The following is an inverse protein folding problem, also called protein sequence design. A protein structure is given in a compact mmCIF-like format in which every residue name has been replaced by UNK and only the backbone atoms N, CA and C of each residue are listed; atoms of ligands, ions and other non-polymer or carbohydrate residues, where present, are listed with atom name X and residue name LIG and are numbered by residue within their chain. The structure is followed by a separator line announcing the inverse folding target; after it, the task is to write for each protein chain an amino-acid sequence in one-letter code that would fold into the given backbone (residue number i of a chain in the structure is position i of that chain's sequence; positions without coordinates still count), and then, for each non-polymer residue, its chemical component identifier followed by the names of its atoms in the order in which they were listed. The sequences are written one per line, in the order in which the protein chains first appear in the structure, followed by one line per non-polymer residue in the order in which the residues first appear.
data_IF_791416228213
#
_entry.id   IF_791416228213
#
_cell.length_a   1.000
_cell.length_b   1.000
_cell.length_c   1.000
_cell.angle_alpha   90.00
_cell.angle_beta   90.00
_cell.angle_gamma   90.00
#
_symmetry.space_group_name_H-M   'P 1'
#
loop_
_entity.id
_entity.type
_entity.pdbx_description
1 polymer ?
#
# COMPACT_ATOMS: atom_id res chain seq x y z
N UNK A 1 22.14 11.72 -3.43
CA UNK A 1 22.46 12.25 -2.34
C UNK A 1 23.87 12.75 -2.34
N UNK A 2 24.14 14.41 -2.12
CA UNK A 2 25.62 14.76 -1.73
C UNK A 2 26.19 13.61 -0.59
N UNK A 3 26.78 13.54 -0.06
CA UNK A 3 27.53 13.18 0.84
C UNK A 3 27.48 14.14 1.55
N UNK A 4 26.94 14.01 3.24
CA UNK A 4 26.82 14.63 4.05
C UNK A 4 28.70 15.22 4.24
N UNK A 5 28.72 17.13 4.03
CA UNK A 5 29.54 17.43 4.13
C UNK A 5 30.70 16.91 5.58
N UNK A 6 32.10 17.07 5.85
CA UNK A 6 32.44 16.80 7.25
C UNK A 6 31.72 17.81 7.89
N UNK A 7 31.27 18.13 8.75
CA UNK A 7 31.17 19.42 9.70
C UNK A 7 29.54 19.59 9.40
N UNK A 8 28.47 19.17 9.10
CA UNK A 8 27.15 19.66 9.26
C UNK A 8 26.80 18.84 10.17
N UNK A 9 26.08 19.82 11.49
CA UNK A 9 25.23 18.91 12.33
C UNK A 9 24.34 17.99 11.89
N UNK A 10 24.06 16.95 12.79
CA UNK A 10 22.97 16.14 12.87
C UNK A 10 22.05 16.63 13.27
N UNK A 11 20.74 16.72 12.27
CA UNK A 11 19.57 17.51 12.86
C UNK A 11 19.23 16.75 14.08
N UNK A 12 18.34 17.42 15.24
CA UNK A 12 17.57 16.36 16.39
C UNK A 12 16.81 16.13 15.65
N UNK A 13 16.73 14.50 16.32
CA UNK A 13 15.56 13.97 15.58
C UNK A 13 14.24 13.65 16.73
N UNK A 14 13.16 13.64 16.29
CA UNK A 14 12.23 13.65 16.98
C UNK A 14 12.53 11.56 17.99
N UNK A 15 12.03 11.99 19.11
CA UNK A 15 12.66 10.58 19.99
C UNK A 15 11.40 9.61 19.72
N UNK A 16 10.24 9.65 19.49
CA UNK A 16 9.29 8.88 18.70
C UNK A 16 8.39 9.42 17.13
N UNK A 17 7.92 8.41 17.05
CA UNK A 17 6.65 8.74 15.49
C UNK A 17 5.57 9.50 16.54
N UNK A 18 4.77 10.11 15.42
CA UNK A 18 3.37 10.91 15.63
C UNK A 18 2.35 10.13 14.61
N UNK A 19 1.62 9.90 15.61
CA UNK A 19 -0.06 9.21 14.26
C UNK A 19 -0.71 10.68 14.30
N UNK A 20 -1.41 10.77 13.76
CA UNK A 20 -2.54 11.86 13.15
C UNK A 20 -3.53 11.47 12.10
N UNK A 21 -4.82 12.51 12.40
CA UNK A 21 -5.72 12.11 11.47
C UNK A 21 -5.75 13.96 11.10
N UNK A 22 -6.29 13.66 9.54
CA UNK A 22 -6.59 14.92 8.38
C UNK A 22 -7.62 14.29 8.24
N UNK A 23 -9.31 15.37 8.09
CA UNK A 23 -9.79 16.09 7.63
C UNK A 23 -9.68 16.20 6.08
N UNK A 24 -10.39 15.57 4.99
CA UNK A 24 -10.42 15.59 4.06
C UNK A 24 -11.65 16.10 3.13
N UNK A 25 -11.70 16.85 2.20
CA UNK A 25 -13.31 16.65 0.96
C UNK A 25 -13.43 15.25 0.84
N UNK A 26 -14.88 15.07 0.24
CA UNK A 26 -15.41 13.70 0.44
C UNK A 26 -14.94 13.33 -1.03
N UNK A 27 -14.80 12.08 -1.11
CA UNK A 27 -13.82 11.28 -2.14
C UNK A 27 -14.61 10.68 -2.84
N UNK A 28 -14.82 10.75 -4.39
CA UNK A 28 -15.61 10.43 -5.28
C UNK A 28 -14.71 8.78 -6.10
N UNK A 29 -15.34 8.06 -5.51
CA UNK A 29 -14.42 6.96 -6.31
C UNK A 29 -14.31 6.36 -7.66
N UNK A 30 -13.38 5.77 -8.21
CA UNK A 30 -13.64 5.39 -9.67
C UNK A 30 -14.84 4.74 -10.13
N UNK A 31 -15.26 3.92 -9.61
CA UNK A 31 -16.80 3.15 -9.52
C UNK A 31 -17.59 4.22 -9.32
N UNK A 32 -17.84 4.93 -8.98
CA UNK A 32 -18.52 6.00 -9.27
C UNK A 32 -19.28 6.45 -7.78
N UNK A 33 -19.56 5.37 -6.50
CA UNK A 33 -19.41 5.86 -5.19
C UNK A 33 -18.92 7.16 -4.38
N UNK A 34 -19.13 7.34 -3.13
CA UNK A 34 -18.67 8.29 -2.81
C UNK A 34 -18.33 8.26 -1.06
N UNK A 35 -16.78 8.61 -0.72
CA UNK A 35 -16.54 8.10 0.78
C UNK A 35 -17.06 9.81 1.32
N UNK A 36 -17.87 9.60 2.49
CA UNK A 36 -17.95 11.19 2.79
C UNK A 36 -18.53 10.26 4.88
N UNK A 37 -17.77 11.13 5.45
CA UNK A 37 -16.85 11.95 5.35
C UNK A 37 -15.40 11.28 4.87
N UNK A 38 -14.54 12.36 4.50
CA UNK A 38 -13.13 10.75 4.14
C UNK A 38 -12.00 11.72 5.24
N UNK A 39 -11.79 10.91 5.89
CA UNK A 39 -11.18 11.01 7.17
C UNK A 39 -9.50 9.61 7.20
N UNK A 40 -8.36 10.62 6.89
CA UNK A 40 -7.11 9.88 6.57
C UNK A 40 -6.15 9.51 8.31
N UNK A 41 -6.02 8.29 8.47
CA UNK A 41 -4.85 8.45 9.54
C UNK A 41 -3.53 8.49 8.95
N UNK A 42 -3.00 9.43 9.60
CA UNK A 42 -1.31 9.45 9.10
C UNK A 42 -0.36 8.76 10.25
N UNK A 43 1.04 8.42 9.86
CA UNK A 43 1.88 8.20 10.76
C UNK A 43 3.04 9.49 10.05
N UNK A 44 3.97 9.53 10.94
CA UNK A 44 4.71 11.06 10.31
C UNK A 44 6.21 10.25 11.54
N UNK A 45 7.43 10.37 10.92
CA UNK A 45 8.52 10.55 11.87
C UNK A 45 9.54 11.39 11.32
N UNK A 46 10.09 12.43 11.94
CA UNK A 46 11.23 13.26 11.20
C UNK A 46 11.62 14.19 12.48
N UNK A 47 12.44 15.50 12.18
CA UNK A 47 12.77 16.24 12.99
C UNK A 47 11.91 16.86 13.72
N UNK A 48 11.78 17.03 15.07
CA UNK A 48 11.09 17.55 16.15
C UNK A 48 10.89 18.96 15.75
N UNK A 49 11.22 20.24 15.09
CA UNK A 49 10.81 20.97 14.38
C UNK A 49 9.43 20.71 13.58
N UNK A 50 9.13 20.11 12.49
CA UNK A 50 7.84 19.28 12.13
C UNK A 50 6.83 19.28 12.93
N UNK A 51 7.10 19.30 14.57
CA UNK A 51 5.74 18.80 14.89
C UNK A 51 4.98 19.63 15.42
N UNK A 52 5.03 21.52 14.85
CA UNK A 52 3.99 22.76 14.95
C UNK A 52 3.69 22.78 14.06
N UNK A 53 4.21 22.28 12.85
CA UNK A 53 3.75 22.21 11.46
C UNK A 53 2.92 21.38 11.55
N UNK A 54 2.86 19.81 11.45
CA UNK A 54 1.76 18.57 12.10
C UNK A 54 0.87 18.86 12.79
N UNK A 55 0.94 19.50 14.07
CA UNK A 55 0.06 19.79 14.73
C UNK A 55 -1.20 21.28 14.18
N UNK A 56 -0.74 22.15 13.26
CA UNK A 56 -1.42 23.36 12.39
C UNK A 56 -2.33 22.36 11.63
N UNK A 57 -1.91 21.46 11.15
CA UNK A 57 -3.11 20.80 9.80
C UNK A 57 -3.31 19.53 9.83
N UNK A 58 -2.97 19.01 10.97
CA UNK A 58 -3.46 17.39 11.59
C UNK A 58 -3.71 17.28 13.15
N UNK A 59 -4.94 16.58 13.40
CA UNK A 59 -4.67 16.37 14.68
C UNK A 59 -3.95 15.04 14.90
N UNK A 60 -3.07 15.80 15.52
CA UNK A 60 -2.00 14.78 16.04
C UNK A 60 -2.68 14.13 17.53
N UNK A 61 -2.45 12.86 17.82
CA UNK A 61 -2.95 11.82 18.99
C UNK A 61 -1.44 11.88 19.77
N UNK A 62 -2.43 11.91 21.27
CA UNK A 62 -1.31 11.34 22.21
C UNK A 62 -0.28 10.27 22.13
N UNK A 63 1.08 9.93 22.84
CA UNK A 63 1.66 8.92 22.46
C UNK A 63 0.88 7.71 23.05
N UNK A 64 0.47 7.97 24.26
CA UNK A 64 -0.75 6.77 24.66
C UNK A 64 -1.93 6.31 23.97
N UNK A 65 -2.60 6.93 23.67
CA UNK A 65 -3.62 6.91 22.48
C UNK A 65 -3.03 6.01 21.22
N UNK A 66 -2.22 6.62 20.78
CA UNK A 66 -1.16 6.05 19.63
C UNK A 66 -0.96 5.03 19.68
N UNK A 67 -0.11 4.53 21.23
CA UNK A 67 0.29 2.78 21.53
C UNK A 67 -0.48 1.86 21.81
N UNK A 68 -1.96 2.12 22.16
CA UNK A 68 -3.03 1.57 23.10
C UNK A 68 -4.11 1.35 21.63
N UNK A 69 -3.85 2.59 20.31
CA UNK A 69 -4.60 1.91 19.07
C UNK A 69 -3.89 1.25 18.15
N UNK A 70 -2.76 0.88 18.31
CA UNK A 70 -1.40 0.29 17.24
C UNK A 70 -2.68 -1.21 16.78
N UNK A 71 -2.40 -1.51 15.65
CA UNK A 71 -3.13 -2.65 15.05
C UNK A 71 -4.71 -3.00 15.48
N UNK A 72 -5.46 -2.06 16.32
CA UNK A 72 -6.70 -2.18 16.44
C UNK A 72 -7.73 -2.08 15.58
N UNK A 73 -8.89 -2.75 15.27
CA UNK A 73 -9.64 -2.24 13.90
C UNK A 73 -9.84 -0.87 15.01
N UNK A 74 -10.82 0.17 14.22
CA UNK A 74 -11.10 1.16 14.28
C UNK A 74 -12.73 0.98 13.19
N UNK A 75 -13.82 0.90 14.54
CA UNK A 75 -15.09 1.12 14.33
C UNK A 75 -15.49 2.57 14.54
N UNK A 76 -16.61 3.24 13.75
CA UNK A 76 -17.06 4.79 13.92
C UNK A 76 -18.42 4.19 13.57
N UNK A 77 -19.60 4.68 14.37
CA UNK A 77 -20.68 5.08 14.03
C UNK A 77 -20.87 6.28 12.84
N UNK A 78 -21.93 6.72 12.64
CA UNK A 78 -21.96 7.79 11.87
C UNK A 78 -21.89 9.33 12.45
N UNK A 79 -21.88 9.13 13.56
CA UNK A 79 -22.02 10.22 14.47
C UNK A 79 -20.44 10.33 14.74
N UNK A 80 -19.89 9.37 15.32
CA UNK A 80 -18.51 9.34 16.02
C UNK A 80 -18.04 9.39 14.56
N UNK A 81 -17.56 9.06 13.12
CA UNK A 81 -16.84 9.61 12.16
C UNK A 81 -17.20 10.98 11.71
N UNK A 82 -18.17 11.39 11.90
CA UNK A 82 -18.79 12.96 11.74
C UNK A 82 -17.72 13.87 12.53
N UNK A 83 -17.94 13.61 13.82
CA UNK A 83 -17.47 14.34 15.02
C UNK A 83 -15.67 14.04 14.79
N UNK A 84 -15.06 12.87 14.64
CA UNK A 84 -13.70 12.71 13.97
C UNK A 84 -13.35 13.33 13.25
N UNK A 85 -14.06 13.80 12.21
CA UNK A 85 -13.48 14.49 11.08
C UNK A 85 -13.56 16.00 10.96
N UNK A 86 -15.01 16.45 12.53
CA UNK A 86 -15.07 18.03 12.66
C UNK A 86 -13.43 18.20 13.23
N UNK A 87 -13.35 17.35 14.49
CA UNK A 87 -12.44 17.36 15.13
C UNK A 87 -10.57 17.61 14.44
N UNK A 88 -10.63 16.48 13.21
CA UNK A 88 -9.49 16.37 12.64
C UNK A 88 -9.78 17.35 11.37
N UNK A 89 -10.02 18.88 11.36
CA UNK A 89 -10.30 19.76 10.40
C UNK A 89 -9.26 20.73 10.99
N UNK A 90 -8.29 20.94 10.42
CA UNK A 90 -6.76 21.94 10.81
C UNK A 90 -6.92 22.75 9.26
N UNK A 91 -6.22 23.77 9.17
CA UNK A 91 -5.75 24.41 8.22
C UNK A 91 -4.57 25.31 8.93
N UNK A 92 -3.25 24.91 8.48
CA UNK A 92 -2.34 25.85 8.79
C UNK A 92 -1.51 26.68 7.86
N UNK A 93 -0.72 27.56 7.71
CA UNK A 93 0.12 27.87 6.49
C UNK A 93 0.68 26.91 5.90
N UNK A 94 1.54 27.18 4.57
CA UNK A 94 1.63 25.83 3.55
C UNK A 94 3.52 26.15 4.39
N UNK A 95 3.74 25.10 4.54
CA UNK A 95 5.21 24.73 5.19
C UNK A 95 6.54 25.17 3.95
N UNK A 96 7.00 26.46 4.84
CA UNK A 96 8.46 26.60 3.85
C UNK A 96 9.23 25.55 3.44
N UNK A 97 9.70 25.49 1.88
CA UNK A 97 10.32 24.50 1.99
C UNK A 97 12.18 24.14 2.80
N UNK A 98 11.75 22.75 3.30
CA UNK A 98 12.52 22.57 4.18
C UNK A 98 13.84 21.54 3.58
N UNK A 99 15.05 21.61 3.83
CA UNK A 99 15.87 20.72 3.56
C UNK A 99 15.87 19.19 3.57
N UNK A 100 15.27 19.05 4.68
CA UNK A 100 15.21 17.06 5.06
C UNK A 100 13.92 16.66 4.02
N UNK A 101 14.40 15.58 3.44
CA UNK A 101 13.90 14.93 2.76
C UNK A 101 12.70 14.34 2.62
N UNK A 102 11.50 14.23 2.28
CA UNK A 102 10.42 13.36 2.71
C UNK A 102 10.37 12.11 1.71
N UNK A 103 10.31 11.20 2.49
CA UNK A 103 10.53 9.73 2.43
C UNK A 103 8.85 9.36 2.46
N UNK A 104 7.91 8.81 1.39
CA UNK A 104 6.47 8.13 1.66
C UNK A 104 6.49 6.73 1.63
N UNK A 105 6.07 6.39 2.37
CA UNK A 105 5.87 4.80 2.59
C UNK A 105 4.31 4.62 2.30
N UNK A 106 4.24 2.88 1.71
CA UNK A 106 2.83 3.14 1.32
C UNK A 106 2.61 1.21 1.73
N UNK A 107 1.59 1.15 3.21
CA UNK A 107 1.85 -0.51 3.53
C UNK A 107 1.09 -1.70 2.50
N UNK A 108 1.42 -2.40 2.45
CA UNK A 108 0.80 -3.73 1.51
C UNK A 108 -0.77 -4.03 1.70
N UNK A 109 -1.36 -5.17 1.45
CA UNK A 109 -2.86 -5.52 2.10
C UNK A 109 -3.44 -5.46 3.25
N UNK A 110 -2.41 -5.83 4.04
CA UNK A 110 -2.68 -6.37 5.85
C UNK A 110 -2.08 -5.40 6.53
N UNK A 111 -1.47 -4.57 6.27
CA UNK A 111 -0.29 -3.60 7.29
C UNK A 111 -1.58 -2.42 7.38
N UNK A 112 -0.47 -1.44 7.84
CA UNK A 112 -1.29 -0.28 8.55
C UNK A 112 -0.04 0.77 8.06
N UNK A 113 -0.72 1.82 8.83
CA UNK A 113 0.73 3.46 8.86
C UNK A 113 1.91 3.40 9.43
N UNK A 114 1.74 2.26 10.54
CA UNK A 114 2.54 1.94 11.71
C UNK A 114 4.04 1.32 10.87
N UNK A 115 4.97 2.32 10.18
CA UNK A 115 6.10 1.63 8.82
C UNK A 115 7.15 1.21 10.36
N UNK A 116 7.69 2.12 10.71
CA UNK A 116 9.08 1.79 11.29
C UNK A 116 8.72 2.15 12.91
N UNK A 117 10.49 1.81 13.61
CA UNK A 117 9.69 2.21 15.26
C UNK A 117 9.21 0.52 15.74
N UNK A 118 8.90 0.44 17.07
CA UNK A 118 8.06 -0.08 17.78
C UNK A 118 7.22 -0.60 17.06
N UNK A 119 7.04 -1.99 16.96
CA UNK A 119 5.50 -2.73 16.42
C UNK A 119 5.34 -1.98 14.58
N UNK A 120 6.25 -1.47 14.23
CA UNK A 120 6.20 -0.87 12.95
C UNK A 120 6.69 -2.17 11.62
N UNK A 121 5.62 -2.42 10.84
CA UNK A 121 6.40 -3.72 9.73
C UNK A 121 7.41 -3.08 8.76
N UNK A 122 8.43 -2.40 9.08
CA UNK A 122 9.83 -1.96 8.52
C UNK A 122 10.43 -1.86 9.83
N UNK A 123 10.28 -1.81 10.75
CA UNK A 123 11.51 -1.61 12.01
C UNK A 123 13.02 -1.53 11.91
N UNK A 124 13.00 -2.59 11.16
CA UNK A 124 14.37 -3.12 11.15
C UNK A 124 15.23 -2.00 10.02
N UNK A 125 14.18 -1.33 9.60
CA UNK A 125 15.23 -0.94 8.32
C UNK A 125 14.80 0.76 8.52
N UNK A 126 13.75 0.87 9.46
CA UNK A 126 13.65 2.34 9.98
C UNK A 126 13.75 2.68 11.07
N UNK A 127 14.59 3.99 11.78
CA UNK A 127 14.71 4.15 12.86
C UNK A 127 15.65 5.01 13.04
N UNK A 128 16.35 5.32 13.91
CA UNK A 128 17.67 5.67 14.52
C UNK A 128 18.68 5.13 14.11
N UNK A 129 19.63 5.48 13.00
CA UNK A 129 20.74 4.86 12.86
C UNK A 129 20.34 3.45 11.61
N UNK A 130 18.95 3.64 11.07
CA UNK A 130 18.57 2.43 10.07
C UNK A 130 18.71 3.34 8.98
N UNK A 131 18.71 2.37 7.65
CA UNK A 131 18.67 2.59 6.52
C UNK A 131 18.12 4.60 6.09
N UNK A 132 16.57 3.75 6.59
CA UNK A 132 15.74 5.02 6.64
C UNK A 132 15.61 5.71 8.10
N UNK A 133 16.77 6.72 8.58
CA UNK A 133 16.89 7.07 9.81
C UNK A 133 15.93 9.10 9.76
N UNK A 134 15.11 8.79 10.67
CA UNK A 134 14.56 10.13 11.27
C UNK A 134 15.14 11.34 11.08
N UNK A 135 16.31 11.16 11.61
CA UNK A 135 17.23 12.45 11.62
C UNK A 135 17.85 13.03 10.51
N UNK A 136 17.78 12.33 9.40
CA UNK A 136 17.91 12.77 7.85
C UNK A 136 17.25 12.51 6.84
N UNK A 137 16.00 11.79 7.47
CA UNK A 137 14.81 11.60 6.44
C UNK A 137 13.31 12.21 7.30
N UNK A 138 12.66 12.84 6.42
CA UNK A 138 11.14 12.71 7.61
C UNK A 138 10.11 11.57 6.68
N UNK A 139 10.23 10.93 7.38
CA UNK A 139 9.11 9.43 7.00
C UNK A 139 7.56 9.75 6.91
N UNK A 140 6.98 9.34 6.00
CA UNK A 140 5.48 9.85 6.71
C UNK A 140 5.09 8.62 5.58
N UNK A 141 3.60 7.84 6.45
CA UNK A 141 2.60 6.99 5.78
C UNK A 141 1.48 6.77 6.28
N UNK A 142 0.70 6.46 5.30
CA UNK A 142 -0.88 6.84 5.49
C UNK A 142 -1.35 5.22 5.10
N UNK A 143 -2.42 5.30 6.02
CA UNK A 143 -3.23 3.94 6.02
C UNK A 143 -4.26 4.03 4.98
N UNK A 144 -3.91 3.09 3.90
CA UNK A 144 -4.64 3.42 2.81
C UNK A 144 -5.93 3.16 2.88
N UNK A 145 -7.11 3.58 2.13
CA UNK A 145 -8.43 4.04 2.21
C UNK A 145 -8.74 3.25 2.19
N UNK A 146 -10.02 2.31 2.77
CA UNK A 146 -10.66 1.14 2.78
C UNK A 146 -10.15 -0.35 3.85
N UNK A 147 -8.47 0.48 4.23
CA UNK A 147 -8.70 -0.56 5.28
C UNK A 147 -9.19 0.12 7.26
N UNK A 148 -8.96 -0.98 7.65
CA UNK A 148 -9.72 -0.85 9.05
C UNK A 148 -8.59 0.02 10.23
N UNK A 149 -7.91 0.73 10.11
CA UNK A 149 -6.80 1.04 11.17
C UNK A 149 -6.90 2.78 11.23
N UNK A 150 -8.26 3.65 10.81
CA UNK A 150 -8.48 4.42 11.01
C UNK A 150 -8.67 5.47 10.01
N UNK A 151 -8.21 5.31 9.01
CA UNK A 151 -8.60 5.89 7.39
C UNK A 151 -10.32 5.45 7.26
N UNK A 152 -11.05 6.24 6.99
CA UNK A 152 -12.15 5.91 6.30
C UNK A 152 -12.66 4.30 5.70
N UNK A 153 -12.99 3.39 6.03
CA UNK A 153 -12.85 2.04 5.57
C UNK A 153 -14.22 1.22 5.51
N UNK A 154 -14.73 0.02 5.56
CA UNK A 154 -15.88 -0.52 5.76
C UNK A 154 -16.52 -1.06 7.14
N UNK A 155 -15.70 -0.43 7.71
CA UNK A 155 -15.25 -0.66 9.44
C UNK A 155 -16.32 0.28 9.71
N UNK A 156 -16.74 1.43 9.37
CA UNK A 156 -17.80 2.61 9.35
C UNK A 156 -18.68 2.26 8.93
N UNK A 157 -19.18 2.98 10.17
CA UNK A 157 -20.87 2.99 9.56
C UNK A 157 -21.59 3.87 8.53
N UNK A 158 -22.12 3.31 7.07
CA UNK A 158 -22.47 4.42 6.27
C UNK A 158 -21.27 4.57 5.17
N UNK A 159 -20.50 3.11 4.99
CA UNK A 159 -19.00 3.49 4.12
C UNK A 159 -19.97 2.81 2.87
N UNK A 160 -19.37 3.59 1.65
CA UNK A 160 -20.86 3.31 0.81
C UNK A 160 -20.24 1.81 0.09
N UNK A 161 -21.13 0.81 -0.43
CA UNK A 161 -21.43 -0.25 -0.67
C UNK A 161 -20.99 0.18 -2.17
N UNK A 162 -21.31 -1.54 -3.06
CA UNK A 162 -21.22 -1.58 -4.04
C UNK A 162 -22.45 -1.43 -4.94
N UNK A 163 -23.44 -1.50 -4.52
CA UNK A 163 -24.73 -0.77 -4.65
C UNK A 163 -24.82 0.17 -4.99
N UNK A 164 -23.90 1.62 -4.69
CA UNK A 164 -23.97 2.51 -4.67
C UNK A 164 -22.93 3.13 -5.80
N UNK A 165 -22.06 2.29 -6.40
CA UNK A 165 -21.61 2.11 -7.43
C UNK A 165 -21.83 2.38 -9.04
N UNK A 166 -21.88 3.43 -9.64
CA UNK A 166 -22.47 4.07 -10.77
C UNK A 166 -21.82 3.68 -12.19
N UNK A 167 -20.44 3.33 -12.10
CA UNK A 167 -19.36 3.24 -13.25
C UNK A 167 -19.05 1.74 -13.81
N UNK A 168 -19.17 0.96 -12.74
CA UNK A 168 -18.85 -0.41 -13.17
C UNK A 168 -19.84 -1.69 -13.08
N UNK A 169 -21.22 -1.26 -13.90
CA UNK A 169 -22.19 -2.07 -14.03
C UNK A 169 -22.86 -2.46 -12.84
N UNK A 170 -23.99 -3.25 -13.21
CA UNK A 170 -24.58 -3.60 -12.23
C UNK A 170 -24.01 -5.33 -11.50
N UNK A 171 -24.35 -5.93 -10.25
CA UNK A 171 -23.75 -6.91 -10.11
C UNK A 171 -24.17 -7.65 -10.71
N UNK A 172 -23.66 -9.20 -11.09
CA UNK A 172 -23.57 -9.92 -12.05
C UNK A 172 -24.88 -10.73 -11.52
N UNK A 173 -26.04 -11.33 -12.35
CA UNK A 173 -27.24 -11.76 -11.85
C UNK A 173 -26.91 -13.67 -11.39
N UNK A 174 -26.60 -14.13 -10.23
CA UNK A 174 -26.67 -15.11 -10.21
C UNK A 174 -27.60 -16.50 -10.66
N UNK A 175 -27.40 -17.22 -10.71
CA UNK A 175 -28.27 -18.25 -11.32
C UNK A 175 -28.58 -19.15 -10.00
N UNK A 176 -30.03 -19.68 -10.25
CA UNK A 176 -30.77 -20.21 -8.76
C UNK A 176 -30.07 -21.62 -8.29
N UNK A 177 -29.39 -21.71 -7.60
CA UNK A 177 -28.45 -22.89 -6.90
C UNK A 177 -26.96 -22.09 -7.20
N UNK A 178 -26.70 -21.16 -7.58
CA UNK A 178 -25.17 -20.31 -7.30
C UNK A 178 -25.02 -20.49 -5.76
N UNK A 179 -24.07 -21.13 -5.44
CA UNK A 179 -23.82 -20.78 -4.19
C UNK A 179 -22.96 -19.75 -3.38
N UNK A 180 -22.39 -18.56 -4.64
CA UNK A 180 -21.40 -17.59 -4.24
C UNK A 180 -22.55 -16.56 -3.49
N UNK A 181 -22.33 -16.21 -2.13
CA UNK A 181 -22.78 -15.09 -1.87
C UNK A 181 -23.26 -13.57 -2.83
N UNK A 182 -24.60 -12.69 -2.46
CA UNK A 182 -24.85 -11.86 -3.20
C UNK A 182 -24.00 -10.75 -3.07
N UNK A 183 -23.18 -10.72 -4.23
CA UNK A 183 -21.75 -9.35 -3.78
C UNK A 183 -22.66 -8.20 -3.79
N UNK A 184 -23.64 -8.25 -4.07
CA UNK A 184 -24.34 -6.84 -3.55
C UNK A 184 -24.02 -6.19 -2.08
N UNK A 185 -24.17 -6.69 -1.07
CA UNK A 185 -23.32 -6.55 0.32
C UNK A 185 -22.01 -6.15 0.32
N UNK A 186 -21.72 -6.33 -1.04
CA UNK A 186 -19.69 -5.67 -0.39
C UNK A 186 -19.64 -4.45 -0.46
N UNK A 187 -18.34 -3.81 0.11
CA UNK A 187 -18.53 -2.77 0.03
C UNK A 187 -17.86 -1.73 -1.47
N UNK A 188 -18.15 -0.53 -1.40
CA UNK A 188 -18.16 -0.15 -2.83
C UNK A 188 -16.77 -0.55 -3.43
N UNK A 189 -17.01 -0.50 -4.86
CA UNK A 189 -15.25 -0.52 -5.50
C UNK A 189 -14.42 0.26 -4.93
N UNK A 190 -13.07 -0.15 -4.28
CA UNK A 190 -12.35 0.95 -4.30
C UNK A 190 -11.31 -0.23 -5.35
N UNK A 191 -10.25 1.11 -5.69
CA UNK A 191 -9.15 1.33 -6.77
C UNK A 191 -8.03 1.52 -5.91
N UNK A 192 -6.78 0.87 -6.62
CA UNK A 192 -5.49 1.65 -5.73
C UNK A 192 -5.19 3.25 -6.73
N UNK A 193 -6.00 3.48 -7.78
CA UNK A 193 -6.64 4.64 -7.98
C UNK A 193 -6.74 5.59 -6.89
N UNK A 194 -7.92 5.33 -6.19
CA UNK A 194 -8.86 5.87 -5.21
C UNK A 194 -7.67 6.36 -4.01
N UNK A 195 -7.13 5.16 -3.55
CA UNK A 195 -5.91 5.02 -2.75
C UNK A 195 -5.14 6.10 -2.75
N UNK A 196 -4.72 6.08 -4.31
CA UNK A 196 -3.44 6.99 -4.52
C UNK A 196 -3.85 8.63 -4.40
N UNK A 197 -5.04 8.81 -4.97
CA UNK A 197 -5.95 10.16 -4.52
C UNK A 197 -6.20 10.79 -3.46
N UNK A 198 -6.39 9.74 -2.88
CA UNK A 198 -6.69 10.01 -0.77
C UNK A 198 -5.54 10.53 -0.48
N UNK A 199 -4.14 9.70 -0.54
CA UNK A 199 -2.57 10.11 0.14
C UNK A 199 -2.69 11.22 -0.93
N UNK A 200 -3.12 11.29 -2.22
CA UNK A 200 -2.26 12.76 -2.21
C UNK A 200 -2.89 13.70 -1.81
N UNK A 201 -4.38 13.49 -1.82
CA UNK A 201 -5.04 15.07 -1.09
C UNK A 201 -4.55 14.85 0.64
N UNK A 202 -3.94 13.89 0.99
CA UNK A 202 -3.52 14.30 2.53
C UNK A 202 -2.16 15.04 2.23
N UNK A 203 -1.21 14.68 1.60
CA UNK A 203 -0.13 15.33 1.11
C UNK A 203 -0.26 16.66 1.09
N UNK A 204 -1.53 16.93 0.12
CA UNK A 204 -1.66 18.28 -0.46
C UNK A 204 -2.35 19.46 0.69
N UNK A 205 -2.59 18.26 2.01
CA UNK A 205 -3.76 18.78 3.06
C UNK A 205 -2.67 19.29 4.11
N UNK A 206 -1.06 18.50 3.98
CA UNK A 206 -0.14 18.91 5.07
C UNK A 206 0.69 19.69 4.09
N UNK A 207 0.49 19.92 2.51
CA UNK A 207 1.36 21.13 2.03
C UNK A 207 2.98 20.47 1.65
N UNK A 208 2.65 19.51 1.74
CA UNK A 208 3.95 18.23 1.01
C UNK A 208 4.14 18.29 -0.30
N UNK A 209 4.74 19.72 -1.08
CA UNK A 209 4.82 19.57 -2.46
C UNK A 209 5.75 18.83 -3.40
N UNK A 210 6.48 18.09 -2.25
CA UNK A 210 8.01 17.31 -3.37
C UNK A 210 8.35 16.01 -2.23
N UNK A 211 8.20 14.80 -2.73
CA UNK A 211 8.63 13.66 -2.36
C UNK A 211 9.95 13.08 -2.38
N UNK A 212 10.83 12.89 -2.37
CA UNK A 212 11.91 12.30 -2.41
C UNK A 212 12.49 11.01 -2.92
N UNK A 213 11.59 10.07 -1.92
CA UNK A 213 11.44 8.77 -2.44
C UNK A 213 9.87 8.04 -1.94
N UNK A 214 9.31 7.76 -2.82
CA UNK A 214 8.17 6.89 -2.53
C UNK A 214 8.39 5.29 -3.10
N UNK A 215 7.64 4.58 -1.72
CA UNK A 215 8.40 3.22 -1.84
C UNK A 215 7.16 2.17 -1.03
N UNK A 216 6.48 1.26 -1.48
CA UNK A 216 5.72 -0.11 -1.25
C UNK A 216 6.06 -1.26 -1.77
N UNK A 217 5.19 -2.47 -0.78
CA UNK A 217 5.48 -3.80 -1.47
C UNK A 217 3.96 -4.16 -1.92
N UNK A 218 3.73 -4.81 -2.48
CA UNK A 218 2.57 -5.46 -3.01
C UNK A 218 1.20 -4.87 -2.94
N UNK A 219 0.16 -4.96 -2.82
CA UNK A 219 -0.64 -3.45 -2.92
C UNK A 219 -0.01 -2.39 -2.95
N UNK A 220 0.94 -1.95 -1.46
CA UNK A 220 1.94 -0.71 -1.35
C UNK A 220 2.43 -0.33 -2.79
N UNK A 221 2.80 -1.07 -3.86
CA UNK A 221 3.83 -0.88 -4.57
C UNK A 221 2.82 -0.80 -5.92
N UNK A 222 1.46 -0.68 -5.65
CA UNK A 222 0.40 -1.18 -6.78
C UNK A 222 0.09 0.55 -6.65
N UNK A 223 -0.52 0.80 -5.13
CA UNK A 223 -0.45 2.46 -4.96
C UNK A 223 0.88 3.71 -5.59
N UNK A 224 1.73 3.28 -5.18
CA UNK A 224 3.04 3.65 -5.76
C UNK A 224 3.26 3.98 -6.90
N UNK A 225 3.05 3.00 -8.17
CA UNK A 225 2.58 3.08 -9.00
C UNK A 225 1.38 4.13 -9.63
N UNK A 226 0.98 4.15 -9.06
CA UNK A 226 -0.44 5.30 -9.08
C UNK A 226 -0.32 6.26 -9.05
N UNK A 227 0.08 6.97 -7.64
CA UNK A 227 1.08 7.53 -7.53
C UNK A 227 2.06 8.33 -8.33
N UNK A 228 2.61 8.02 -8.90
CA UNK A 228 3.50 8.37 -9.60
C UNK A 228 3.17 8.40 -10.63
N UNK A 229 2.16 7.89 -11.24
CA UNK A 229 1.26 8.31 -12.07
C UNK A 229 0.32 9.64 -12.71
N UNK A 230 -0.40 9.88 -11.39
CA UNK A 230 -1.54 10.49 -11.02
C UNK A 230 -0.54 12.05 -10.83
N UNK A 231 0.45 11.70 -10.54
CA UNK A 231 0.79 13.17 -9.67
C UNK A 231 2.94 13.04 -10.25
N UNK A 232 3.20 12.84 -12.00
CA UNK A 232 4.51 12.46 -11.92
C UNK A 232 5.91 13.67 -11.86
N UNK A 233 5.28 14.59 -11.17
CA UNK A 233 6.20 15.63 -10.45
C UNK A 233 6.39 15.62 -9.48
N UNK A 234 5.91 15.11 -8.77
CA UNK A 234 5.70 15.11 -7.19
C UNK A 234 6.81 14.14 -6.41
N UNK A 235 7.32 13.36 -7.25
CA UNK A 235 7.79 12.08 -7.01
C UNK A 235 9.68 11.79 -7.64
N UNK A 236 10.10 12.56 -6.95
CA UNK A 236 11.94 12.46 -7.24
C UNK A 236 12.28 10.54 -7.58
N UNK A 237 11.57 9.84 -6.77
CA UNK A 237 11.92 8.59 -6.93
C UNK A 237 10.92 7.61 -6.73
N UNK A 238 11.23 6.53 -7.07
CA UNK A 238 10.12 5.39 -6.40
C UNK A 238 10.85 3.69 -6.67
N UNK A 239 10.23 3.15 -5.47
CA UNK A 239 10.38 1.80 -5.46
C UNK A 239 9.29 1.35 -4.85
N UNK A 240 8.86 0.56 -6.33
CA UNK A 240 8.10 -0.89 -6.34
C UNK A 240 8.23 -1.76 -6.10
N UNK A 241 8.11 -2.31 -5.00
CA UNK A 241 8.56 -4.01 -4.35
C UNK A 241 7.61 -4.58 -4.46
N UNK A 242 8.01 -6.01 -5.63
CA UNK A 242 7.19 -7.15 -5.45
C UNK A 242 5.79 -6.78 -5.80
N UNK A 243 5.35 -6.19 -6.98
CA UNK A 243 4.14 -5.95 -7.41
C UNK A 243 4.09 -6.26 -9.20
N UNK A 244 2.58 -5.51 -9.99
CA UNK A 244 2.64 -5.66 -11.18
C UNK A 244 1.81 -4.33 -11.25
N UNK A 245 2.45 -3.97 -13.21
CA UNK A 245 1.36 -2.85 -13.69
C UNK A 245 0.32 -2.75 -13.58
N UNK A 246 -0.50 -4.32 -13.49
CA UNK A 246 -1.58 -4.40 -13.59
C UNK A 246 -1.74 -5.57 -12.84
N UNK A 247 -3.20 -5.77 -12.14
CA UNK A 247 -3.69 -7.66 -12.20
C UNK A 247 -3.75 -8.70 -12.48
N UNK A 248 -3.01 -9.71 -12.29
CA UNK A 248 -3.03 -10.45 -13.52
C UNK A 248 -4.01 -11.60 -12.98
N UNK A 249 -4.81 -12.29 -14.20
CA UNK A 249 -5.51 -13.38 -13.62
C UNK A 249 -5.29 -14.36 -12.48
N UNK A 250 -4.06 -14.38 -12.27
CA UNK A 250 -3.38 -15.59 -11.18
C UNK A 250 -3.73 -14.61 -10.11
N UNK A 251 -3.23 -13.67 -9.82
CA UNK A 251 -3.78 -12.13 -8.50
C UNK A 251 -5.32 -12.28 -8.28
N UNK A 252 -6.12 -11.65 -9.27
CA UNK A 252 -7.29 -12.05 -8.97
C UNK A 252 -8.24 -13.22 -8.77
N UNK A 253 -7.47 -14.46 -9.70
CA UNK A 253 -8.34 -15.76 -8.82
C UNK A 253 -7.81 -16.29 -7.75
N UNK A 254 -6.35 -15.99 -6.91
CA UNK A 254 -6.55 -16.32 -5.40
C UNK A 254 -7.69 -15.33 -4.87
N UNK A 255 -7.53 -14.21 -5.33
CA UNK A 255 -8.49 -13.21 -4.41
C UNK A 255 -9.70 -13.53 -4.32
N UNK A 256 -10.23 -14.03 -5.65
CA UNK A 256 -11.85 -14.75 -5.80
C UNK A 256 -11.67 -15.55 -4.58
N UNK A 257 -10.96 -16.49 -5.02
CA UNK A 257 -11.13 -17.63 -3.65
C UNK A 257 -11.49 -17.41 -2.22
N UNK A 258 -10.14 -16.59 -1.73
CA UNK A 258 -10.06 -15.82 -0.50
C UNK A 258 -11.57 -14.86 0.46
N UNK A 259 -12.18 -14.34 -1.54
CA UNK A 259 -13.38 -13.49 -0.85
C UNK A 259 -14.90 -14.53 -0.90
N UNK A 260 -14.32 -15.83 -1.70
CA UNK A 260 -15.69 -16.33 -1.71
C UNK A 260 -15.41 -17.36 -0.49
N UNK A 261 -14.63 -17.22 0.64
CA UNK A 261 -14.27 -18.03 1.73
C UNK A 261 -15.19 -16.90 3.01
N UNK A 262 -14.78 -15.63 2.76
CA UNK A 262 -15.54 -14.69 3.69
C UNK A 262 -16.72 -14.48 3.63
N UNK A 263 -17.29 -14.74 2.19
CA UNK A 263 -18.71 -15.02 2.19
C UNK A 263 -18.78 -16.13 2.48
N UNK A 264 -20.11 -16.88 1.97
CA UNK A 264 -19.80 -18.19 2.29
C UNK A 264 -19.73 -18.84 4.19
N UNK A 265 -18.93 -18.08 4.32
CA UNK A 265 -19.02 -17.71 6.20
C UNK A 265 -20.66 -17.50 7.00
N UNK A 266 -21.36 -18.46 7.36
CA UNK A 266 -22.72 -18.27 8.16
C UNK A 266 -22.85 -17.20 9.35
N UNK A 267 -21.32 -16.65 9.31
CA UNK A 267 -21.66 -15.63 10.50
C UNK A 267 -20.92 -14.26 9.07
N UNK A 268 -20.93 -14.46 7.99
CA UNK A 268 -20.83 -12.72 7.22
C UNK A 268 -22.30 -12.09 7.25
N UNK A 269 -22.18 -10.98 7.48
CA UNK A 269 -21.09 -10.04 7.29
C UNK A 269 -21.21 -9.44 8.82
N UNK A 270 -21.57 -10.12 9.93
CA UNK A 270 -21.50 -9.87 11.02
C UNK A 270 -19.43 -9.99 11.98
N UNK A 271 -19.61 -11.41 11.70
CA UNK A 271 -18.36 -11.56 12.18
C UNK A 271 -18.10 -12.60 11.78
N UNK A 272 -17.95 -12.45 10.39
CA UNK A 272 -17.19 -13.47 9.31
C UNK A 272 -15.86 -14.57 9.86
N UNK A 273 -15.27 -14.88 11.00
CA UNK A 273 -14.43 -15.21 11.57
C UNK A 273 -13.46 -15.99 11.19
N UNK A 274 -14.03 -17.54 10.88
CA UNK A 274 -13.37 -18.67 10.13
C UNK A 274 -13.53 -18.19 8.43
N UNK A 275 -14.10 -17.88 7.74
CA UNK A 275 -13.79 -17.03 6.29
C UNK A 275 -12.81 -16.25 6.15
N UNK A 276 -12.61 -15.34 7.35
CA UNK A 276 -11.45 -14.26 6.82
C UNK A 276 -10.26 -14.90 7.65
N UNK A 277 -10.00 -16.40 8.20
CA UNK A 277 -9.48 -17.03 8.91
C UNK A 277 -8.82 -18.11 7.52
N UNK A 278 -9.30 -18.94 6.79
CA UNK A 278 -9.53 -19.29 5.45
C UNK A 278 -8.98 -18.40 4.29
N UNK A 279 -8.98 -17.20 4.34
CA UNK A 279 -8.56 -16.23 3.54
C UNK A 279 -7.64 -15.63 3.72
N UNK A 280 -7.06 -15.97 5.14
CA UNK A 280 -5.70 -15.70 5.02
C UNK A 280 -4.78 -16.52 5.73
N UNK A 281 -5.16 -18.04 5.36
CA UNK A 281 -4.45 -19.19 5.56
C UNK A 281 -3.96 -19.33 3.61
N UNK A 282 -5.20 -18.91 2.83
CA UNK A 282 -5.43 -19.51 1.75
C UNK A 282 -3.76 -18.42 1.18
N UNK A 283 -4.26 -16.94 1.28
CA UNK A 283 -3.22 -16.12 1.12
C UNK A 283 -1.30 -16.06 1.65
N UNK A 284 -1.48 -16.53 2.84
CA UNK A 284 -0.67 -17.17 3.91
C UNK A 284 0.27 -18.10 2.71
N UNK A 285 -0.29 -18.88 1.96
CA UNK A 285 0.10 -20.00 0.77
C UNK A 285 1.06 -19.65 -0.33
N UNK A 286 0.46 -18.28 -1.11
CA UNK A 286 0.75 -17.58 -1.55
C UNK A 286 1.47 -16.21 -2.02
N UNK A 287 1.92 -15.95 -0.44
CA UNK A 287 2.81 -15.27 0.51
C UNK A 287 4.36 -15.76 0.57
N UNK A 288 4.77 -17.21 0.75
CA UNK A 288 5.88 -17.91 0.86
C UNK A 288 6.41 -18.58 -0.32
N UNK A 289 7.56 -19.42 -0.10
CA UNK A 289 7.51 -19.97 -1.27
C UNK A 289 7.79 -21.21 -0.66
N UNK A 290 7.68 -22.22 -1.26
CA UNK A 290 7.63 -23.76 -1.05
C UNK A 290 9.25 -24.25 -0.27
N UNK A 291 10.16 -23.89 -1.18
CA UNK A 291 11.57 -24.41 0.18
C UNK A 291 11.64 -23.41 1.59
N UNK A 292 11.00 -22.37 1.94
CA UNK A 292 10.79 -21.80 2.93
C UNK A 292 9.76 -22.41 3.80
N UNK A 293 8.65 -23.08 3.35
CA UNK A 293 7.75 -23.47 4.16
C UNK A 293 8.34 -24.89 4.71
N UNK A 294 8.82 -26.00 3.72
CA UNK A 294 9.20 -27.27 4.00
C UNK A 294 10.07 -26.85 5.19
N UNK A 295 11.29 -25.82 4.84
CA UNK A 295 11.96 -25.52 6.13
C UNK A 295 11.20 -25.28 7.26
N UNK A 296 10.45 -24.95 7.36
CA UNK A 296 10.06 -24.11 9.03
C UNK A 296 8.81 -25.15 9.45
N UNK A 297 8.05 -26.04 8.34
CA UNK A 297 7.02 -26.48 8.64
C UNK A 297 7.49 -28.23 8.08
N UNK A 298 8.60 -28.51 8.31
CA UNK A 298 8.85 -29.81 7.37
C UNK A 298 7.71 -31.14 7.70
N UNK A 299 7.34 -32.12 6.71
CA UNK A 299 6.80 -33.20 6.99
C UNK A 299 7.04 -34.25 8.19
N UNK A 300 6.36 -34.43 8.73
CA UNK A 300 6.79 -35.49 10.19
C UNK A 300 7.10 -37.29 9.49
N UNK A 301 8.29 -37.94 9.78
CA UNK A 301 8.37 -39.15 8.86
C UNK A 301 7.66 -40.31 9.57
N UNK A 302 7.11 -40.00 10.62
CA UNK A 302 5.47 -40.66 11.39
C UNK A 302 4.24 -39.77 10.98
N UNK A 303 3.86 -40.55 10.12
CA UNK A 303 2.39 -40.55 9.98
C UNK A 303 0.84 -40.85 10.59
N UNK A 304 0.36 -40.27 11.16
CA UNK A 304 -1.09 -40.32 11.94
C UNK A 304 -2.36 -40.12 11.21
N UNK A 305 -2.90 -40.77 11.07
CA UNK A 305 -4.53 -39.71 10.63
C UNK A 305 -5.09 -38.68 12.16
N UNK A 306 -4.79 -38.90 12.94
CA UNK A 306 -5.03 -38.26 14.37
C UNK A 306 -4.33 -36.68 14.91
N UNK A 307 -2.84 -36.74 14.09
CA UNK A 307 -1.76 -36.12 14.33
C UNK A 307 -2.10 -35.07 13.39
N UNK A 308 -2.01 -33.72 13.22
CA UNK A 308 -1.91 -32.27 12.28
C UNK A 308 -0.74 -32.31 11.97
N UNK A 309 -0.43 -32.22 10.54
CA UNK A 309 0.69 -32.09 10.26
C UNK A 309 0.96 -30.20 10.68
N UNK A 310 2.77 -30.41 10.99
CA UNK A 310 2.89 -28.35 11.28
C UNK A 310 2.49 -27.77 10.42
N UNK A 311 2.50 -27.53 9.31
CA UNK A 311 1.86 -26.51 8.00
C UNK A 311 0.53 -26.36 8.55
N UNK A 312 -0.44 -27.12 8.84
CA UNK A 312 -1.86 -27.03 9.66
C UNK A 312 -1.70 -26.09 10.54
N UNK A 313 -1.19 -26.70 11.78
CA UNK A 313 -1.01 -25.95 13.07
C UNK A 313 -0.61 -24.50 12.80
N UNK A 314 0.25 -24.33 11.82
CA UNK A 314 0.55 -22.69 11.29
C UNK A 314 0.13 -22.15 10.74
N UNK A 315 -0.59 -22.37 9.76
CA UNK A 315 -1.74 -21.69 8.85
C UNK A 315 -2.81 -21.06 9.78
N UNK A 316 -3.02 -22.48 10.91
CA UNK A 316 -4.52 -21.99 11.64
C UNK A 316 -3.87 -20.90 12.53
N UNK A 317 -2.61 -20.69 13.05
CA UNK A 317 -2.54 -19.87 14.05
C UNK A 317 -1.96 -18.21 12.97
N UNK A 318 -1.48 -18.32 12.14
CA UNK A 318 -1.56 -16.98 10.82
C UNK A 318 -3.08 -16.90 10.53
N UNK A 319 -4.19 -17.39 10.45
CA UNK A 319 -5.65 -17.06 10.28
C UNK A 319 -5.88 -16.70 10.98
N UNK A 320 -5.69 -17.21 12.83
CA UNK A 320 -6.18 -16.35 13.83
C UNK A 320 -5.74 -15.48 14.06
N UNK A 321 -4.30 -15.06 13.86
CA UNK A 321 -3.55 -13.77 14.19
C UNK A 321 -4.20 -12.56 13.03
N UNK A 322 -4.48 -13.06 11.97
CA UNK A 322 -4.94 -11.62 11.39
C UNK A 322 -6.27 -11.64 11.70
N UNK A 323 -7.02 -12.64 12.14
CA UNK A 323 -8.43 -12.21 12.15
C UNK A 323 -9.00 -11.55 13.66
N UNK A 324 -7.99 -12.03 14.60
CA UNK A 324 -7.92 -11.16 15.65
C UNK A 324 -7.52 -9.56 16.02
N UNK A 325 -7.39 -8.69 14.40
CA UNK A 325 -6.57 -7.54 14.38
C UNK A 325 -7.06 -7.18 13.35
N UNK A 326 -7.90 -7.40 12.39
CA UNK A 326 -8.56 -7.07 11.01
C UNK A 326 -9.67 -7.54 10.72
N UNK A 327 -10.73 -6.21 9.93
CA UNK A 327 -11.86 -6.27 9.67
C UNK A 327 -12.51 -6.86 8.55
N UNK A 328 -12.92 -8.23 8.24
CA UNK A 328 -13.77 -8.84 7.00
C UNK A 328 -13.81 -7.58 6.23
N UNK A 329 -14.74 -6.69 6.26
CA UNK A 329 -15.00 -5.99 5.03
C UNK A 329 -13.80 -5.00 4.69
N UNK A 330 -13.28 -4.72 5.48
CA UNK A 330 -12.03 -4.47 4.92
C UNK A 330 -10.96 -4.81 4.00
N UNK A 331 -10.76 -6.19 4.94
CA UNK A 331 -10.36 -7.33 3.79
C UNK A 331 -10.81 -7.48 2.28
N UNK A 332 -11.98 -7.34 1.96
CA UNK A 332 -13.22 -7.87 0.62
C UNK A 332 -12.63 -6.27 0.21
N UNK A 333 -13.06 -5.11 0.97
CA UNK A 333 -12.61 -3.80 0.09
C UNK A 333 -11.24 -3.71 -0.52
N UNK A 334 -10.32 -4.62 0.44
CA UNK A 334 -8.86 -4.07 -0.46
C UNK A 334 -8.20 -5.19 -1.32
N UNK A 335 -8.83 -6.24 -1.40
CA UNK A 335 -8.92 -7.43 -2.32
C UNK A 335 -9.39 -6.56 -3.37
N UNK A 336 -10.83 -6.26 -3.17
CA UNK A 336 -11.49 -5.68 -4.46
C UNK A 336 -10.11 -4.46 -5.03
N UNK A 337 -9.38 -3.53 -4.56
CA UNK A 337 -8.71 -2.82 -4.81
C UNK A 337 -7.34 -3.44 -5.38
N UNK A 338 -7.14 -4.23 -4.81
CA UNK A 338 -6.20 -5.22 -5.97
C UNK A 338 -6.59 -5.70 -7.31
N UNK A 339 -7.54 -5.69 -7.12
CA UNK A 339 -8.40 -6.88 -8.44
C UNK A 339 -8.47 -5.79 -9.97
N UNK A 340 -8.70 -4.31 -8.90
CA UNK A 340 -8.86 -3.31 -9.96
C UNK A 340 -7.70 -2.53 -10.43
N UNK A 341 -6.40 -3.03 -10.10
CA UNK A 341 -5.53 -2.24 -10.30
C UNK A 341 -5.15 -2.42 -11.84
N UNK A 342 -4.77 -0.97 -12.61
CA UNK A 342 -4.49 -1.38 -14.00
C UNK A 342 -3.81 0.04 -14.47
N UNK A 343 -2.75 -0.17 -14.57
CA UNK A 343 -1.94 1.32 -15.13
C UNK A 343 -2.41 1.73 -16.54
N UNK A 344 -2.64 0.21 -17.45
CA UNK A 344 -3.43 1.33 -18.69
C UNK A 344 -4.61 1.54 -18.87
N UNK A 345 -5.15 1.97 -17.72
CA UNK A 345 -6.59 3.16 -17.64
C UNK A 345 -6.31 4.04 -16.35
N UNK A 346 -5.49 5.06 -16.99
CA UNK A 346 -5.40 5.85 -16.03
C UNK A 346 -6.81 6.75 -16.05
N UNK A 347 -7.74 6.86 -14.70
CA UNK A 347 -8.69 7.91 -14.46
C UNK A 347 -8.47 9.44 -14.81
N UNK A 348 -8.35 10.01 -16.05
CA UNK A 348 -8.05 11.07 -16.47
C UNK A 348 -8.48 11.30 -17.39
N UNK A 349 -9.44 12.93 -17.72
CA UNK A 349 -10.17 12.85 -19.26
C UNK A 349 -9.58 12.64 -20.56
N UNK A 350 -8.20 12.35 -20.30
CA UNK A 350 -7.49 12.25 -21.76
C UNK A 350 -6.52 10.97 -21.42
N UNK A 351 -7.01 10.02 -20.78
CA UNK A 351 -5.78 8.63 -20.12
C UNK A 351 -5.41 8.16 -21.36
N UNK A 352 -4.27 7.92 -21.00
CA UNK A 352 -3.46 6.60 -21.83
C UNK A 352 -2.70 6.03 -21.16
N UNK A 353 -1.69 4.92 -21.14
CA UNK A 353 -1.48 4.33 -20.22
C UNK A 353 -0.48 5.18 -18.82
N UNK A 354 -0.85 4.99 -17.70
CA UNK A 354 -0.15 5.55 -16.46
C UNK A 354 1.22 5.17 -16.21
N UNK A 355 2.04 4.24 -17.32
CA UNK A 355 3.33 4.07 -17.31
C UNK A 355 3.82 4.69 -17.95
N UNK A 356 3.09 5.40 -18.90
CA UNK A 356 4.09 6.35 -19.60
C UNK A 356 3.95 7.97 -19.21
N UNK A 357 2.92 7.96 -18.11
CA UNK A 357 2.91 9.04 -17.05
C UNK A 357 4.26 8.98 -16.18
N UNK A 358 4.69 8.63 -15.86
CA UNK A 358 5.78 8.39 -14.67
C UNK A 358 7.15 9.15 -14.99
N UNK A 359 7.47 9.79 -14.08
CA UNK A 359 8.91 10.63 -14.23
C UNK A 359 9.56 10.03 -13.40
N UNK A 360 9.46 9.74 -11.94
CA UNK A 360 10.57 9.46 -11.19
C UNK A 360 11.58 8.17 -11.09
N UNK A 361 12.96 8.23 -11.28
CA UNK A 361 13.61 7.43 -11.42
C UNK A 361 13.19 6.54 -10.17
N UNK A 362 13.81 5.14 -11.03
CA UNK A 362 13.23 4.08 -10.21
C UNK A 362 13.77 3.26 -10.08
N UNK A 363 13.72 2.41 -8.69
CA UNK A 363 14.00 0.78 -8.96
C UNK A 363 13.30 0.34 -8.45
N UNK A 364 13.17 -0.68 -8.99
CA UNK A 364 12.31 -1.67 -9.19
C UNK A 364 12.90 -2.74 -8.27
N UNK A 365 12.20 -3.39 -7.77
CA UNK A 365 12.61 -4.96 -6.64
C UNK A 365 11.76 -5.98 -6.78
N UNK A 366 11.87 -6.99 -7.56
CA UNK A 366 11.62 -7.95 -7.55
C UNK A 366 12.04 -9.52 -6.46
N UNK A 367 11.06 -10.27 -6.08
CA UNK A 367 11.44 -11.48 -5.17
C UNK A 367 11.50 -12.93 -5.93
N UNK A 368 12.67 -12.93 -5.95
CA UNK A 368 13.51 -14.73 -7.33
C UNK A 368 12.06 -15.52 -7.22
N UNK A 369 11.66 -16.38 -5.83
CA UNK A 369 10.49 -16.88 -5.69
C UNK A 369 9.21 -16.57 -5.18
N UNK A 370 8.88 -15.34 -5.86
CA UNK A 370 7.39 -15.02 -5.52
C UNK A 370 6.59 -15.75 -6.14
N UNK A 371 5.36 -16.48 -5.78
CA UNK A 371 4.35 -17.30 -6.11
C UNK A 371 3.26 -16.24 -6.74
N UNK A 372 3.41 -14.99 -5.85
CA UNK A 372 2.02 -14.32 -6.20
C UNK A 372 2.18 -12.64 -7.56
N UNK A 373 3.59 -12.21 -6.97
CA UNK A 373 4.04 -11.09 -8.19
C UNK A 373 5.23 -11.80 -8.99
N UNK A 374 5.46 -12.50 -9.66
CA UNK A 374 6.63 -13.09 -10.06
C UNK A 374 7.49 -12.28 -10.82
N UNK A 375 8.75 -12.17 -10.58
CA UNK A 375 9.49 -10.96 -10.46
C UNK A 375 9.51 -10.61 -11.55
N UNK A 376 9.20 -11.24 -12.88
CA UNK A 376 9.12 -10.56 -14.53
C UNK A 376 8.43 -9.31 -14.27
N UNK A 377 7.29 -9.23 -13.25
CA UNK A 377 6.69 -8.11 -14.03
C UNK A 377 7.47 -6.82 -13.29
N UNK A 378 8.63 -6.80 -12.37
CA UNK A 378 9.35 -5.76 -11.66
C UNK A 378 10.63 -5.51 -13.02
N UNK A 379 11.28 -6.46 -13.56
CA UNK A 379 11.81 -6.66 -15.06
C UNK A 379 11.34 -6.16 -15.95
N UNK A 380 9.96 -6.69 -16.24
CA UNK A 380 9.51 -5.67 -17.16
C UNK A 380 9.36 -3.98 -16.94
N UNK A 381 8.64 -3.82 -15.68
CA UNK A 381 8.65 -2.40 -15.89
C UNK A 381 9.56 -1.31 -15.62
N UNK A 382 11.10 -2.17 -15.16
CA UNK A 382 12.17 -1.65 -15.68
C UNK A 382 12.47 -0.96 -17.00
N UNK A 383 12.74 -2.54 -17.86
CA UNK A 383 13.13 -2.13 -19.16
C UNK A 383 11.46 -1.45 -19.74
N UNK A 384 10.53 -1.35 -19.84
CA UNK A 384 9.76 -0.32 -20.19
C UNK A 384 10.11 1.39 -19.44
N UNK A 385 10.15 1.31 -18.56
CA UNK A 385 10.84 2.97 -18.38
C UNK A 385 11.88 3.34 -19.00
N UNK A 386 13.14 2.19 -18.97
CA UNK A 386 14.42 2.44 -19.74
C UNK A 386 14.17 3.12 -21.39
N UNK A 387 13.22 2.31 -21.77
CA UNK A 387 12.65 2.13 -23.08
C UNK A 387 12.05 3.50 -22.99
N UNK A 388 11.27 4.42 -22.52
CA UNK A 388 11.14 5.44 -22.37
C UNK A 388 12.44 6.38 -22.01
N UNK A 389 13.44 6.18 -21.69
CA UNK A 389 14.74 7.17 -22.01
C UNK A 389 14.88 7.59 -20.03
N UNK A 390 13.89 6.92 -18.92
CA UNK A 390 14.04 7.25 -17.70
C UNK A 390 15.23 6.68 -16.81
N UNK A 391 15.72 6.95 -15.81
CA UNK A 391 16.57 6.29 -14.94
C UNK A 391 15.61 4.94 -14.62
N UNK A 392 15.98 3.95 -14.66
CA UNK A 392 15.43 2.39 -13.76
C UNK A 392 16.47 1.77 -13.73
N UNK A 393 16.40 1.57 -12.83
CA UNK A 393 17.23 0.45 -12.24
C UNK A 393 16.28 -0.43 -11.65
N UNK A 394 16.54 -2.39 -12.29
CA UNK A 394 16.07 -3.35 -11.68
C UNK A 394 16.88 -4.25 -10.13
N UNK A 395 16.59 -4.70 -9.13
CA UNK A 395 17.09 -5.85 -8.05
C UNK A 395 16.45 -6.95 -7.95
N UNK A 396 17.08 -7.86 -7.84
CA UNK A 396 16.06 -9.36 -7.45
C UNK A 396 16.77 -9.26 -5.84
N UNK A 397 15.76 -9.17 -4.98
CA UNK A 397 15.86 -10.08 -3.85
C UNK A 397 15.59 -11.67 -3.80
N UNK A 398 16.77 -12.15 -3.22
CA UNK A 398 16.84 -13.46 -3.38
C UNK A 398 16.20 -14.19 -2.03
N UNK A 399 15.10 -14.65 -1.73
CA UNK A 399 14.40 -14.89 -0.73
C UNK A 399 13.80 -16.34 -1.17
N UNK A 400 13.81 -17.21 0.25
CA UNK A 400 13.18 -18.63 0.60
C UNK A 400 11.73 -18.36 0.97
N UNK A 401 11.99 -17.05 1.60
CA UNK A 401 10.45 -16.76 1.95
C UNK A 401 8.94 -16.28 1.37
N UNK A 402 9.77 -16.29 0.06
CA UNK A 402 8.40 -15.76 -1.50
C UNK A 402 8.38 -14.57 -1.41
N UNK A 403 7.04 -14.32 -1.55
CA UNK A 403 6.69 -12.64 -1.61
C UNK A 403 6.67 -12.01 0.07
N UNK A 404 6.72 -12.25 0.91
CA UNK A 404 7.14 -12.00 2.14
C UNK A 404 8.19 -11.35 2.37
N UNK A 405 9.31 -11.15 1.71
CA UNK A 405 10.99 -11.27 1.47
C UNK A 405 10.78 -10.02 1.71
N UNK A 406 10.20 -8.86 1.21
CA UNK A 406 10.37 -7.41 1.55
C UNK A 406 9.84 -7.52 3.04
N UNK A 407 9.31 -8.40 3.62
CA UNK A 407 9.38 -7.86 5.37
C UNK A 407 10.34 -8.62 6.01
N UNK A 408 10.72 -9.58 5.56
CA UNK A 408 11.85 -10.39 6.18
C UNK A 408 13.66 -10.25 5.65
N UNK A 409 13.53 -9.97 4.76
CA UNK A 409 14.82 -9.71 3.96
C UNK A 409 15.53 -8.50 4.34
N UNK A 410 16.10 -8.22 5.68
CA UNK A 410 16.08 -6.70 5.90
C UNK A 410 17.65 -6.32 5.37
N UNK A 411 17.97 -7.21 5.87
CA UNK A 411 20.00 -7.05 5.18
C UNK A 411 20.11 -7.09 4.23
N UNK A 412 19.49 -8.04 3.30
CA UNK A 412 19.42 -7.33 1.83
C UNK A 412 18.58 -6.28 0.87
N UNK A 413 17.35 -5.73 1.40
CA UNK A 413 16.66 -4.91 1.21
C UNK A 413 17.11 -3.58 1.65
N UNK A 414 18.04 -3.23 2.71
CA UNK A 414 18.54 -2.33 2.99
C UNK A 414 19.96 -1.62 2.42
N UNK A 415 20.10 -1.90 2.10
CA UNK A 415 21.29 -1.02 0.79
C UNK A 415 20.74 -0.87 -0.49
N UNK A 416 19.56 -1.52 -0.76
CA UNK A 416 18.30 -1.59 -1.62
C UNK A 416 17.75 0.09 -1.49
N UNK A 417 17.51 0.42 -0.36
CA UNK A 417 17.10 1.51 0.35
C UNK A 417 17.75 2.93 0.05
N UNK A 418 18.94 2.52 0.42
CA UNK A 418 19.82 3.58 0.48
C UNK A 418 20.30 4.19 -0.96
N UNK A 419 20.39 3.09 -1.42
CA UNK A 419 20.87 2.94 -3.32
C UNK A 419 19.94 3.81 -3.78
N UNK A 420 18.25 3.81 -3.47
CA UNK A 420 17.06 4.44 -4.27
C UNK A 420 17.44 5.63 -3.98
N UNK A 421 17.59 6.18 -2.05
CA UNK A 421 17.90 7.46 -2.08
C UNK A 421 18.92 8.58 -2.97
N UNK A 422 19.63 7.79 -3.50
CA UNK A 422 21.34 7.92 -4.21
C UNK A 422 20.62 8.12 -5.83
N UNK A 423 19.84 7.55 -5.94
CA UNK A 423 19.72 7.93 -7.71
C UNK A 423 19.26 9.35 -7.87
N UNK A 424 19.72 9.46 -8.85
CA UNK A 424 19.19 10.66 -9.60
C UNK A 424 18.23 11.09 -9.29
N UNK A 425 17.42 12.65 -9.15
CA UNK A 425 15.65 12.93 -9.54
C UNK A 425 15.76 12.15 -10.69
N UNK A 426 14.24 12.24 -10.23
CA UNK A 426 13.20 11.83 -12.41
C UNK A 426 13.43 13.17 -12.60
N UNK A 427 12.92 12.81 -14.12
CA UNK A 427 12.93 13.91 -14.82
C UNK A 427 11.57 15.32 -14.80
N UNK A 428 12.13 16.77 -15.01
CA UNK A 428 10.39 17.30 -14.51
C UNK A 428 10.23 18.07 -15.78
N UNK A 429 8.83 18.22 -16.04
CA UNK A 429 8.06 18.57 -17.06
C UNK A 429 8.54 19.20 -18.12
N UNK A 430 9.62 19.74 -18.22
CA UNK A 430 10.60 20.06 -19.71
C UNK A 430 11.41 19.42 -20.23
N UNK A 431 11.50 17.96 -19.67
CA UNK A 431 12.75 17.17 -20.24
C UNK A 431 11.79 16.39 -21.41
N UNK A 432 12.16 16.52 -22.57
CA UNK A 432 11.87 15.70 -23.29
C UNK A 432 12.29 14.24 -23.30
N UNK A 433 11.21 13.74 -23.14
CA UNK A 433 11.22 11.81 -23.55
C UNK A 433 11.64 12.05 -24.35
N UNK A 434 12.53 11.60 -25.43
CA UNK A 434 12.68 10.70 -26.37
C UNK A 434 11.80 9.89 -26.97
N UNK A 435 10.52 10.04 -27.65
CA UNK A 435 9.66 9.19 -28.30
C UNK A 435 10.41 8.13 -29.12
N UNK A 436 10.75 6.85 -28.74
CA UNK A 436 10.96 6.06 -29.92
C UNK A 436 10.51 5.82 -31.17
N UNK A 437 11.01 6.41 -32.63
CA UNK A 437 10.34 6.63 -33.21
C UNK A 437 9.58 5.62 -33.57
N UNK A 438 8.36 6.04 -34.03
CA UNK A 438 7.67 4.64 -34.93
C UNK A 438 8.19 3.62 -36.18
N UNK A 439 8.14 2.64 -35.86
CA UNK A 439 8.44 1.91 -36.76
C UNK A 439 7.10 1.99 -37.95
N UNK A 440 7.80 2.52 -38.87
CA UNK A 440 6.77 3.00 -40.04
C UNK A 440 7.32 1.59 -40.86
N UNK A 441 6.12 0.79 -41.08
CA UNK A 441 5.85 -0.57 -42.06
C UNK A 441 6.46 0.30 -43.64
N UNK A 442 7.93 -0.47 -44.31
CA UNK A 442 7.84 0.15 -45.41
C UNK A 442 7.08 -0.93 -45.99
N UNK A 443 5.87 -0.54 -47.10
CA UNK A 443 5.61 -1.51 -47.73
C UNK A 443 6.21 -1.32 -48.37
N UNK A 444 6.55 -2.39 -48.87
CA UNK A 444 7.40 -3.22 -50.46
C UNK A 444 6.31 -3.31 -51.35
N UNK A 445 6.10 -2.38 -52.21
CA UNK A 445 5.96 -2.86 -53.89
C UNK A 445 5.51 -4.00 -54.67
#
# INVERSE_FOLDING_TARGET
MRPVRPGQEIPPRAETPRVFDISLPDLPLEAGARVAPHLVRGWWWGPPEDLAWLQSRARVHSEEAAREGRLRVVRRTASELRDAAIDARRTGPRRTPDPVPTVLLVHALTGDMNAGGEGGWWAPVIGPGRPLDPSRVRLLCFNNLGSCYGTSGPADEGFPQRTDDTRFGPAPVLSKGDLRLDERSLPATLTPWDQARSILAALDALGVDEVALVTGGSLGGMVVLCLAALAPERFQRMVPIATAEAASAWVVGWNHVARQAVLLDPEYPESPRRGLELARQLATLTYRAEAGLEALQPRPQAWSSRALYPVESYLEYQGAKLEARFDARAYLALLGAMDHHDLTRVPTPNGGPGVDRIRASTLTIGIDRDALFPPEHMKNLSRRLRAQGLHAEYAALCSVHGHDGFLIEWDALAPLLVRALALPPGVGRDARISSTAGVRARKTS
#
